data_IF_734430689588
#
_entry.id   IF_734430689588
#
_cell.length_a   1.000
_cell.length_b   1.000
_cell.length_c   1.000
_cell.angle_alpha   90.00
_cell.angle_beta   90.00
_cell.angle_gamma   90.00
#
_symmetry.space_group_name_H-M   'P 1'
#
loop_
_entity.id
_entity.type
_entity.pdbx_description
1 polymer ?
#
# COMPACT_ATOMS: atom_id res chain seq x y z
N UNK A 1 -3.17 -14.42 13.99
CA UNK A 1 -2.94 -13.21 12.60
C UNK A 1 -3.84 -12.38 13.16
N UNK A 2 -3.99 -10.90 12.68
CA UNK A 2 -3.87 -9.60 13.38
C UNK A 2 -5.84 -9.16 12.26
N UNK A 3 -6.30 -10.58 11.58
CA UNK A 3 -7.23 -9.88 11.16
C UNK A 3 -7.36 -9.22 9.82
N UNK A 4 -6.22 -8.86 9.37
CA UNK A 4 -5.75 -7.88 8.12
C UNK A 4 -6.69 -8.51 6.97
N UNK A 5 -7.48 -8.19 6.12
CA UNK A 5 -8.51 -9.16 4.83
C UNK A 5 -7.18 -9.02 3.64
N UNK A 6 -6.10 -9.66 4.17
CA UNK A 6 -4.92 -10.13 3.31
C UNK A 6 -5.79 -11.15 2.31
N UNK A 7 -5.41 -10.77 0.78
CA UNK A 7 -6.00 -12.02 -0.02
C UNK A 7 -5.17 -12.57 -0.86
N UNK A 8 -4.77 -13.85 -0.78
CA UNK A 8 -3.74 -14.50 -1.50
C UNK A 8 -3.40 -14.87 -2.77
N UNK A 9 -2.22 -14.36 -3.71
CA UNK A 9 -1.81 -14.06 -4.73
C UNK A 9 -0.96 -14.49 -5.03
N UNK A 10 -0.44 -15.03 -6.18
CA UNK A 10 0.93 -15.21 -6.90
C UNK A 10 1.98 -13.51 -7.34
N UNK A 11 2.61 -13.23 -6.61
CA UNK A 11 2.99 -12.17 -7.04
C UNK A 11 4.77 -12.33 -7.33
N UNK A 12 4.93 -11.45 -8.29
CA UNK A 12 6.80 -10.89 -8.68
C UNK A 12 6.61 -9.70 -8.72
N UNK A 13 8.21 -9.48 -8.05
CA UNK A 13 8.50 -7.89 -7.96
C UNK A 13 9.96 -8.34 -8.62
N UNK A 14 9.78 -7.20 -9.84
CA UNK A 14 11.28 -7.28 -10.38
C UNK A 14 11.79 -5.75 -10.18
N UNK A 15 13.34 -5.50 -10.22
CA UNK A 15 14.03 -4.46 -9.87
C UNK A 15 15.18 -4.21 -11.14
N UNK A 16 14.87 -3.41 -12.13
CA UNK A 16 16.07 -2.77 -13.03
C UNK A 16 16.56 -1.52 -13.42
N UNK A 17 17.42 -1.36 -12.85
CA UNK A 17 18.35 0.03 -12.94
C UNK A 17 17.38 0.70 -11.89
N UNK A 18 16.84 1.83 -12.12
CA UNK A 18 15.67 2.57 -12.10
C UNK A 18 13.80 2.28 -11.94
N UNK A 19 13.82 1.33 -12.51
CA UNK A 19 12.65 0.68 -13.04
C UNK A 19 12.15 -0.42 -11.57
N UNK A 20 10.96 -0.34 -11.15
CA UNK A 20 10.51 -1.40 -10.22
C UNK A 20 9.13 -2.12 -10.87
N UNK A 21 9.14 -3.12 -11.04
CA UNK A 21 7.62 -3.77 -11.26
C UNK A 21 7.07 -4.75 -10.09
N UNK A 22 6.06 -4.68 -10.17
CA UNK A 22 4.74 -5.40 -9.97
C UNK A 22 3.58 -6.25 -10.70
N UNK A 23 4.06 -6.85 -10.67
CA UNK A 23 3.17 -8.40 -11.05
C UNK A 23 2.03 -9.34 -10.14
N UNK A 24 0.98 -9.20 -10.22
CA UNK A 24 0.21 -10.36 -8.94
C UNK A 24 -1.03 -10.75 -10.10
N UNK A 25 -1.04 -12.22 -9.65
CA UNK A 25 -2.69 -12.86 -10.36
C UNK A 25 -3.50 -13.55 -8.31
N UNK A 26 -4.44 -13.12 -8.87
CA UNK A 26 -5.20 -13.20 -7.11
C UNK A 26 -5.42 -14.90 -7.51
N UNK A 27 -5.25 -15.52 -6.13
CA UNK A 27 -5.34 -16.72 -6.28
C UNK A 27 -7.16 -16.95 -5.45
N UNK A 28 -7.02 -16.02 -4.30
CA UNK A 28 -8.81 -16.45 -3.65
C UNK A 28 -8.73 -14.76 -3.20
N UNK A 29 -10.07 -14.70 -2.92
CA UNK A 29 -11.18 -14.59 -3.63
C UNK A 29 -10.99 -14.56 -5.16
N UNK A 30 -11.64 -14.79 -5.80
CA UNK A 30 -12.14 -14.02 -7.06
C UNK A 30 -11.36 -14.56 -8.01
N UNK A 31 -10.97 -15.70 -8.42
CA UNK A 31 -9.61 -16.21 -8.60
C UNK A 31 -9.09 -15.47 -10.32
N UNK A 32 -8.10 -15.23 -10.49
CA UNK A 32 -7.75 -14.45 -12.05
C UNK A 32 -7.50 -13.03 -12.06
N UNK A 33 -7.98 -12.26 -11.17
CA UNK A 33 -7.70 -10.62 -11.19
C UNK A 33 -6.46 -10.37 -11.43
N UNK A 34 -5.60 -9.34 -11.53
CA UNK A 34 -4.61 -8.79 -11.66
C UNK A 34 -4.71 -7.36 -11.39
N UNK A 35 -3.09 -6.81 -11.03
CA UNK A 35 -2.54 -6.12 -10.71
C UNK A 35 -1.20 -6.10 -11.92
N UNK A 36 -0.58 -5.38 -12.69
CA UNK A 36 0.43 -4.85 -13.12
C UNK A 36 0.86 -3.27 -13.05
N UNK A 37 1.91 -3.18 -12.41
CA UNK A 37 2.33 -1.88 -12.33
C UNK A 37 4.05 -1.53 -12.72
N UNK A 38 4.05 -0.86 -13.29
CA UNK A 38 5.91 -0.39 -13.48
C UNK A 38 5.90 0.77 -13.38
N UNK A 39 6.86 1.28 -12.21
CA UNK A 39 7.44 3.01 -12.12
C UNK A 39 8.99 2.83 -12.04
N UNK A 40 9.24 4.36 -12.79
CA UNK A 40 10.52 4.76 -12.81
C UNK A 40 10.83 5.65 -11.59
N UNK A 41 11.70 5.29 -10.22
CA UNK A 41 12.02 5.88 -9.49
C UNK A 41 13.14 7.10 -9.46
N UNK A 42 12.94 8.26 -9.12
CA UNK A 42 14.03 9.48 -9.33
C UNK A 42 14.29 9.43 -8.04
N UNK A 43 14.72 10.69 -8.11
CA UNK A 43 15.20 11.70 -6.62
C UNK A 43 14.96 11.80 -5.35
N UNK A 44 15.19 11.85 -4.18
CA UNK A 44 14.80 12.08 -2.94
C UNK A 44 13.99 13.10 -3.17
N UNK A 45 12.91 13.14 -2.41
CA UNK A 45 11.85 14.19 -2.23
C UNK A 45 11.81 14.83 -0.94
N UNK A 46 11.05 16.19 -0.82
CA UNK A 46 10.90 16.54 0.17
C UNK A 46 9.61 16.75 0.27
N UNK A 47 8.88 15.95 1.31
CA UNK A 47 6.98 15.45 1.43
C UNK A 47 6.51 16.81 1.40
N UNK A 48 5.47 16.74 0.85
CA UNK A 48 4.53 18.42 1.21
C UNK A 48 3.57 17.73 2.52
N UNK A 49 2.86 18.53 3.03
CA UNK A 49 2.10 17.99 4.12
C UNK A 49 0.83 17.06 4.04
N UNK A 50 0.34 17.21 2.97
CA UNK A 50 -0.24 15.95 2.21
C UNK A 50 0.55 14.57 2.21
N UNK A 51 1.15 13.98 1.49
CA UNK A 51 2.58 13.35 1.52
C UNK A 51 2.43 12.89 2.92
N UNK A 52 2.98 13.86 3.92
CA UNK A 52 3.63 13.36 5.58
C UNK A 52 1.62 12.40 6.22
N UNK A 53 0.90 13.70 5.65
CA UNK A 53 -0.49 13.45 6.44
C UNK A 53 -0.60 11.83 5.96
N UNK A 54 -0.68 11.57 4.43
CA UNK A 54 -1.14 10.45 4.40
C UNK A 54 0.01 8.88 4.48
N UNK A 55 1.23 9.10 4.89
CA UNK A 55 2.35 8.41 5.22
C UNK A 55 2.49 8.45 6.84
N UNK A 56 2.07 9.11 7.51
CA UNK A 56 2.57 9.57 8.94
C UNK A 56 1.01 8.86 9.70
N UNK A 57 0.73 7.53 9.59
CA UNK A 57 -0.56 6.83 10.37
C UNK A 57 -0.37 6.16 11.38
N UNK A 58 -0.86 6.72 12.60
CA UNK A 58 -0.15 5.60 13.81
C UNK A 58 -0.97 4.63 14.45
N UNK A 59 -1.57 4.35 13.40
CA UNK A 59 -2.32 2.77 14.28
C UNK A 59 -2.99 2.78 12.76
N UNK A 60 -3.48 1.49 12.68
CA UNK A 60 -4.29 0.37 11.84
C UNK A 60 -5.19 0.50 12.42
N UNK A 61 -6.56 -0.06 11.04
CA UNK A 61 -7.71 -0.50 12.28
C UNK A 61 -8.06 -1.56 11.22
N UNK A 62 -8.91 -3.00 12.34
CA UNK A 62 -8.92 -4.40 12.03
C UNK A 62 -10.01 -4.89 12.11
N UNK A 63 -11.11 -5.73 11.61
CA UNK A 63 -12.26 -6.29 11.78
C UNK A 63 -12.38 -8.00 12.01
N UNK A 64 -12.50 -8.53 13.19
CA UNK A 64 -12.29 -9.50 13.42
C UNK A 64 -13.05 -9.82 14.63
N UNK A 65 -13.93 -11.31 13.96
CA UNK A 65 -14.87 -11.63 15.18
C UNK A 65 -15.70 -10.47 15.55
N UNK A 66 -16.35 -10.03 14.30
CA UNK A 66 -17.57 -8.88 14.90
C UNK A 66 -17.08 -7.91 15.15
N UNK A 67 -16.05 -7.35 15.64
CA UNK A 67 -15.68 -6.31 16.34
C UNK A 67 -14.41 -5.38 15.86
N UNK A 68 -14.21 -4.05 15.87
CA UNK A 68 -13.24 -3.29 15.50
C UNK A 68 -11.93 -3.34 16.73
N UNK A 69 -11.19 -3.94 15.99
CA UNK A 69 -9.32 -3.34 16.92
C UNK A 69 -8.72 -2.71 15.90
N UNK A 70 -8.03 -2.17 17.06
CA UNK A 70 -6.87 -0.60 16.75
C UNK A 70 -5.74 -1.52 17.11
N UNK A 71 -4.61 -1.43 16.55
CA UNK A 71 -3.24 -1.68 16.66
C UNK A 71 -2.62 -0.82 16.29
N UNK A 72 -2.00 0.14 17.35
CA UNK A 72 -1.28 0.89 16.86
C UNK A 72 0.53 0.55 16.51
N UNK A 73 0.62 1.47 15.42
CA UNK A 73 1.93 1.74 14.97
C UNK A 73 2.81 2.87 15.05
N UNK A 74 3.80 2.68 15.38
CA UNK A 74 4.95 3.66 14.73
C UNK A 74 6.04 3.50 14.08
N UNK A 75 6.19 4.20 13.31
CA UNK A 75 7.87 4.64 12.14
C UNK A 75 8.09 5.46 12.28
N UNK A 76 9.50 5.91 11.83
CA UNK A 76 10.26 7.40 11.08
C UNK A 76 9.22 7.84 10.78
N UNK A 77 9.59 8.85 9.70
CA UNK A 77 9.35 9.58 8.38
C UNK A 77 9.36 8.79 6.97
N UNK A 78 8.67 8.13 6.08
CA UNK A 78 8.68 8.18 5.58
C UNK A 78 10.08 8.64 4.44
N UNK A 79 11.01 7.71 4.16
CA UNK A 79 11.91 8.40 2.87
C UNK A 79 11.46 8.24 1.57
N UNK A 80 10.73 9.47 0.94
CA UNK A 80 10.27 9.42 -0.57
C UNK A 80 10.86 9.87 -1.72
N UNK A 81 11.00 8.89 -2.56
CA UNK A 81 11.49 9.17 -4.05
C UNK A 81 10.47 9.53 -4.73
N UNK A 82 10.87 10.43 -5.88
CA UNK A 82 10.06 10.57 -7.06
C UNK A 82 9.90 9.11 -7.86
N UNK A 83 8.28 8.87 -8.33
CA UNK A 83 7.95 8.22 -9.15
C UNK A 83 7.17 8.66 -10.30
N UNK A 84 7.43 7.99 -11.52
CA UNK A 84 6.92 8.48 -12.62
C UNK A 84 5.73 6.91 -12.96
N UNK A 85 4.69 6.56 -13.34
CA UNK A 85 3.89 5.41 -13.25
C UNK A 85 4.25 5.02 -14.87
N UNK A 86 4.82 3.76 -15.26
CA UNK A 86 5.28 3.78 -16.80
C UNK A 86 4.00 2.63 -16.96
N UNK A 87 3.69 2.34 -16.67
CA UNK A 87 2.11 0.87 -16.54
C UNK A 87 1.10 1.00 -16.03
N UNK A 88 0.36 0.82 -15.49
CA UNK A 88 -0.67 0.29 -14.48
C UNK A 88 -1.69 -0.26 -15.19
N UNK A 89 -2.06 -1.34 -14.72
CA UNK A 89 -3.54 -1.86 -15.02
C UNK A 89 -3.90 -2.57 -13.63
N UNK A 90 -5.22 -2.59 -13.55
CA UNK A 90 -5.60 -3.14 -12.13
C UNK A 90 -6.99 -3.73 -12.22
N UNK A 91 -7.55 -4.75 -11.82
CA UNK A 91 -8.56 -5.20 -11.19
C UNK A 91 -8.97 -4.83 -9.23
N UNK A 92 -8.01 -4.47 -8.99
CA UNK A 92 -7.74 -5.01 -7.19
C UNK A 92 -8.76 -4.05 -6.55
N UNK A 93 -8.67 -2.69 -6.91
CA UNK A 93 -9.26 -1.73 -6.53
C UNK A 93 -11.05 -1.61 -6.79
N UNK A 94 -11.13 -2.25 -7.57
CA UNK A 94 -12.99 -2.45 -8.19
C UNK A 94 -13.17 -3.50 -7.39
N UNK A 95 -12.47 -4.81 -7.09
CA UNK A 95 -12.51 -5.47 -6.18
C UNK A 95 -12.71 -6.12 -5.14
N UNK A 96 -12.18 -4.71 -4.36
CA UNK A 96 -11.93 -4.18 -3.09
C UNK A 96 -12.89 -3.36 -2.79
N UNK A 97 -14.26 -2.88 -3.69
CA UNK A 97 -15.14 -1.73 -3.92
C UNK A 97 -14.17 -0.24 -3.39
N UNK A 98 -13.64 -0.26 -4.01
CA UNK A 98 -12.91 1.05 -4.17
C UNK A 98 -13.28 2.29 -5.13
N UNK A 99 -14.26 2.96 -5.16
CA UNK A 99 -14.32 4.05 -6.18
C UNK A 99 -12.70 4.97 -6.33
N UNK A 100 -12.69 5.14 -7.76
CA UNK A 100 -11.20 6.36 -7.72
C UNK A 100 -12.18 7.19 -7.78
N UNK A 101 -11.77 8.67 -7.46
CA UNK A 101 -12.35 9.74 -7.52
C UNK A 101 -11.58 10.85 -7.39
N UNK A 102 -11.27 12.09 -8.40
CA UNK A 102 -10.38 13.47 -8.55
C UNK A 102 -9.39 12.78 -9.94
N UNK A 103 -8.50 14.24 -9.56
CA UNK A 103 -6.87 13.28 -10.15
C UNK A 103 -5.92 12.92 -9.56
N UNK A 104 -5.33 12.25 -10.03
CA UNK A 104 -4.32 11.14 -9.79
C UNK A 104 -3.32 12.03 -8.89
N UNK A 105 -3.07 11.84 -7.41
CA UNK A 105 -1.80 12.69 -6.60
C UNK A 105 -0.71 11.96 -7.05
N UNK A 106 0.66 12.75 -7.38
CA UNK A 106 1.68 12.45 -7.82
C UNK A 106 2.42 10.94 -7.55
N UNK A 107 2.68 10.46 -7.74
CA UNK A 107 3.26 8.82 -6.82
C UNK A 107 5.16 9.02 -6.38
N UNK A 108 4.73 8.46 -5.75
CA UNK A 108 6.10 8.22 -4.68
C UNK A 108 6.28 6.98 -4.44
N UNK A 109 7.86 6.51 -4.48
CA UNK A 109 8.52 5.16 -3.81
C UNK A 109 8.92 5.56 -2.34
N UNK A 110 9.07 4.66 -1.63
CA UNK A 110 9.94 4.62 -0.60
C UNK A 110 10.87 3.12 -0.71
N UNK A 111 11.81 3.12 -0.01
CA UNK A 111 12.59 1.92 -0.35
C UNK A 111 12.12 1.41 1.04
N UNK A 112 11.42 2.07 1.86
CA UNK A 112 10.82 1.35 3.03
C UNK A 112 11.01 1.89 3.86
N UNK A 113 10.45 1.09 5.44
CA UNK A 113 10.35 2.12 6.77
C UNK A 113 10.18 0.94 7.91
N UNK A 114 10.81 0.35 8.96
CA UNK A 114 11.00 0.44 9.69
C UNK A 114 9.67 0.49 10.80
N UNK A 115 8.37 -0.49 10.87
CA UNK A 115 7.04 -0.02 11.74
C UNK A 115 7.43 -1.26 13.14
N UNK A 116 6.94 -0.41 13.70
CA UNK A 116 6.85 -1.26 15.49
C UNK A 116 5.08 -1.53 15.48
N UNK A 117 4.45 -2.79 15.76
CA UNK A 117 2.95 -2.78 16.42
C UNK A 117 3.21 -2.94 17.65
N UNK A 118 2.44 -2.27 18.43
CA UNK A 118 2.05 -2.49 19.93
C UNK A 118 1.10 -3.44 19.79
N UNK A 119 0.31 -4.16 21.00
CA UNK A 119 -0.85 -4.68 21.57
C UNK A 119 -1.92 -3.81 21.01
N UNK A 120 -2.58 -5.12 20.35
CA UNK A 120 -4.06 -4.74 19.31
C UNK A 120 -5.09 -4.40 21.12
N UNK A 121 -5.77 -3.36 20.88
CA UNK A 121 -7.61 -3.10 21.55
C UNK A 121 -8.70 -3.09 20.77
N UNK A 122 -9.48 -3.15 21.66
CA UNK A 122 -10.90 -2.64 21.12
C UNK A 122 -11.68 -1.66 21.07
N UNK A 123 -11.97 -0.93 19.55
CA UNK A 123 -12.44 0.03 19.74
C UNK A 123 -13.66 0.00 20.31
N UNK A 124 -13.87 1.36 20.76
CA UNK A 124 -14.52 1.52 21.81
C UNK A 124 -16.36 1.98 21.20
#
# INVERSE_FOLDING_TARGET
MYGVPYTWAKMRVARRDDEISYHSVRRWPQRGLRNSLTARVGDDVSPTPLEVWLTARWGAHTRKAGRTWWVPNEHGPWPLREAEILELDDDLLVAGGVAVAGEPLRALFSPGVHARFGRPSIVK
#
